data_IF_529706946447
#
_entry.id   IF_529706946447
#
_cell.length_a   1.000
_cell.length_b   1.000
_cell.length_c   1.000
_cell.angle_alpha   90.00
_cell.angle_beta   90.00
_cell.angle_gamma   90.00
#
_symmetry.space_group_name_H-M   'P 1'
#
loop_
_entity.id
_entity.type
_entity.pdbx_description
1 polymer ?
#
# COMPACT_ATOMS: atom_id res chain seq x y z
N UNK A 1 5.74 -32.85 -31.33
CA UNK A 1 5.14 -33.24 -30.26
C UNK A 1 5.92 -32.18 -29.07
N UNK A 2 6.59 -30.98 -29.51
CA UNK A 2 7.45 -30.32 -28.61
C UNK A 2 6.39 -28.58 -28.38
N UNK A 3 5.83 -28.29 -29.01
CA UNK A 3 5.18 -27.14 -28.80
C UNK A 3 4.10 -27.35 -27.95
N UNK A 4 3.32 -28.13 -27.84
CA UNK A 4 2.38 -28.29 -26.85
C UNK A 4 2.95 -28.23 -25.40
N UNK A 5 4.33 -28.99 -25.16
CA UNK A 5 4.47 -28.85 -23.79
C UNK A 5 5.14 -27.29 -23.42
N UNK A 6 5.90 -26.45 -24.01
CA UNK A 6 5.49 -25.52 -23.84
C UNK A 6 4.92 -24.15 -23.84
N UNK A 7 3.67 -24.41 -24.82
CA UNK A 7 2.90 -23.91 -24.29
C UNK A 7 1.78 -23.70 -22.78
N UNK A 8 1.87 -25.78 -22.75
CA UNK A 8 1.66 -25.96 -21.40
C UNK A 8 1.57 -25.56 -20.01
N UNK A 9 3.50 -25.17 -20.10
CA UNK A 9 4.25 -25.25 -19.25
C UNK A 9 3.50 -23.24 -19.40
N UNK A 10 3.94 -22.74 -20.24
CA UNK A 10 3.24 -21.04 -19.61
C UNK A 10 2.63 -20.83 -19.54
N UNK A 11 1.08 -21.77 -19.53
CA UNK A 11 -0.20 -21.44 -19.21
C UNK A 11 -0.17 -21.88 -17.90
N UNK A 12 0.32 -23.07 -17.50
CA UNK A 12 0.53 -22.95 -16.09
C UNK A 12 1.07 -22.47 -14.93
N UNK A 13 2.28 -21.80 -15.44
CA UNK A 13 3.24 -20.39 -14.98
C UNK A 13 2.25 -19.29 -14.74
N UNK A 14 1.30 -18.95 -15.59
CA UNK A 14 0.10 -18.10 -15.91
C UNK A 14 -0.74 -17.98 -14.88
N UNK A 15 -1.40 -19.36 -14.82
CA UNK A 15 -2.12 -19.62 -13.48
C UNK A 15 -1.51 -19.94 -12.11
N UNK A 16 -0.07 -20.18 -11.95
CA UNK A 16 0.15 -19.87 -10.46
C UNK A 16 0.68 -18.17 -10.16
N UNK A 17 0.84 -17.34 -11.24
CA UNK A 17 1.02 -16.40 -11.22
C UNK A 17 -0.55 -15.53 -10.73
N UNK A 18 -1.40 -16.38 -10.81
CA UNK A 18 -2.45 -15.55 -10.23
C UNK A 18 -2.88 -15.17 -8.65
N UNK A 19 -1.58 -14.80 -7.96
CA UNK A 19 -1.67 -14.59 -6.93
C UNK A 19 -2.40 -13.29 -6.78
N UNK A 20 -3.62 -13.68 -6.19
CA UNK A 20 -4.90 -12.65 -6.18
C UNK A 20 -3.70 -11.54 -5.18
N UNK A 21 -3.61 -9.91 -5.38
CA UNK A 21 -2.98 -8.79 -4.81
C UNK A 21 -3.66 -9.16 -3.51
N UNK A 22 -3.20 -9.82 -2.30
CA UNK A 22 -3.94 -9.14 -1.14
C UNK A 22 -2.96 -7.77 -0.64
N UNK A 23 -4.11 -6.71 -0.02
CA UNK A 23 -3.38 -5.87 0.74
C UNK A 23 -2.77 -6.32 1.84
N UNK A 24 -1.95 -5.57 1.87
CA UNK A 24 -1.21 -5.88 3.53
C UNK A 24 -1.79 -5.33 4.90
N UNK A 25 -1.76 -6.02 5.66
CA UNK A 25 -1.78 -5.33 7.13
C UNK A 25 -1.03 -5.00 7.91
N UNK A 26 -1.28 -4.46 8.67
CA UNK A 26 -0.44 -3.43 9.85
C UNK A 26 1.23 -4.26 10.05
N UNK A 27 0.95 -5.49 10.74
CA UNK A 27 1.57 -6.35 10.90
C UNK A 27 2.35 -6.87 9.41
N UNK A 28 1.98 -7.30 8.28
CA UNK A 28 2.87 -7.81 7.45
C UNK A 28 3.49 -6.08 6.68
N UNK A 29 3.38 -5.00 6.99
CA UNK A 29 3.99 -3.73 7.18
C UNK A 29 5.20 -3.80 7.68
N UNK A 30 4.89 -3.98 9.55
CA UNK A 30 5.62 -3.72 10.36
C UNK A 30 6.91 -5.34 10.28
N UNK A 31 6.15 -6.36 9.70
CA UNK A 31 6.93 -7.41 9.58
C UNK A 31 8.15 -7.13 8.63
N UNK A 32 8.00 -6.56 7.51
CA UNK A 32 8.76 -6.16 6.41
C UNK A 32 9.64 -5.02 6.46
N UNK A 33 9.57 -4.26 7.30
CA UNK A 33 9.84 -3.42 8.39
C UNK A 33 11.11 -3.92 9.02
N UNK A 34 10.84 -4.91 9.81
CA UNK A 34 11.81 -5.58 10.86
C UNK A 34 12.63 -6.60 10.18
N UNK A 35 12.78 -7.37 8.98
CA UNK A 35 13.30 -7.70 8.26
C UNK A 35 14.52 -6.50 7.26
N UNK A 36 13.98 -5.33 7.07
CA UNK A 36 15.11 -4.46 6.44
C UNK A 36 16.60 -4.10 7.02
N UNK A 37 17.31 -4.12 6.52
CA UNK A 37 18.74 -3.95 7.61
C UNK A 37 18.69 -2.47 7.55
N UNK A 38 17.82 -1.59 7.37
CA UNK A 38 18.38 -0.13 6.99
C UNK A 38 17.21 0.45 8.35
N UNK A 39 16.30 1.24 7.31
CA UNK A 39 15.07 1.85 7.46
C UNK A 39 13.90 1.59 6.89
N UNK A 40 12.45 1.31 7.50
CA UNK A 40 11.47 0.90 6.89
C UNK A 40 10.98 1.87 5.65
N UNK A 41 11.33 3.45 5.74
CA UNK A 41 11.32 4.07 4.76
C UNK A 41 12.08 3.95 3.08
N UNK A 42 13.44 3.04 3.92
CA UNK A 42 13.85 3.29 2.26
C UNK A 42 13.73 2.16 2.13
N UNK A 43 12.62 1.23 2.52
CA UNK A 43 12.31 -0.37 1.81
C UNK A 43 11.61 0.54 0.32
N UNK A 44 11.61 -0.35 -0.84
CA UNK A 44 10.96 0.08 -1.84
C UNK A 44 9.87 -0.58 -2.09
N UNK A 45 9.37 -1.72 -1.63
CA UNK A 45 8.41 -2.35 -1.80
C UNK A 45 7.40 -2.10 -0.88
N UNK A 46 7.51 -1.48 0.46
CA UNK A 46 6.83 -0.21 1.17
C UNK A 46 6.21 1.04 0.61
N UNK A 47 7.40 1.77 -0.45
CA UNK A 47 7.26 2.76 -0.70
C UNK A 47 6.51 2.30 -2.31
N UNK A 48 6.85 1.37 -2.80
CA UNK A 48 5.68 1.35 -3.89
C UNK A 48 3.90 0.96 -3.79
N UNK A 49 4.21 0.26 -2.94
CA UNK A 49 3.00 0.01 -1.73
C UNK A 49 2.03 1.05 -1.31
N UNK A 50 2.53 2.32 -0.44
CA UNK A 50 1.83 3.58 0.06
C UNK A 50 1.98 4.19 -1.09
N UNK A 51 2.93 4.49 -1.58
CA UNK A 51 2.55 5.37 -3.10
C UNK A 51 1.78 5.16 -4.17
N UNK A 52 1.38 3.71 -4.20
CA UNK A 52 0.46 3.40 -5.46
C UNK A 52 -0.83 3.26 -4.79
N UNK A 53 -1.13 3.37 -3.76
CA UNK A 53 -2.18 4.10 -2.81
C UNK A 53 -2.65 5.33 -3.09
N UNK A 54 -1.44 6.11 -2.58
CA UNK A 54 -1.70 7.60 -3.00
C UNK A 54 -2.09 8.05 -4.20
N UNK A 55 -1.31 7.42 -5.42
CA UNK A 55 -1.83 7.65 -6.45
C UNK A 55 -3.04 7.34 -6.71
N UNK A 56 -3.61 6.28 -6.39
CA UNK A 56 -5.38 5.86 -6.95
C UNK A 56 -5.70 6.69 -6.17
N UNK A 57 -5.62 7.49 -4.60
CA UNK A 57 -6.43 8.92 -3.93
C UNK A 57 -6.41 9.82 -4.96
N UNK A 58 -5.00 10.25 -5.49
CA UNK A 58 -5.25 11.49 -5.95
C UNK A 58 -6.10 11.40 -7.23
N UNK A 59 -5.96 10.30 -8.14
CA UNK A 59 -6.86 10.15 -9.36
C UNK A 59 -8.50 10.00 -9.14
N UNK A 60 -8.97 9.82 -7.96
CA UNK A 60 -10.48 9.82 -7.23
C UNK A 60 -10.42 10.83 -6.89
N UNK A 61 -9.35 11.92 -6.47
CA UNK A 61 -9.38 12.95 -6.23
C UNK A 61 -10.05 14.16 -7.66
N UNK A 62 -9.28 14.21 -8.30
CA UNK A 62 -9.10 14.20 -9.62
C UNK A 62 -10.32 14.46 -10.04
N UNK A 63 -11.04 13.14 -10.16
CA UNK A 63 -12.25 12.61 -11.09
C UNK A 63 -13.57 13.52 -10.20
N UNK A 64 -13.18 13.85 -9.11
CA UNK A 64 -14.41 13.96 -7.94
C UNK A 64 -15.04 13.13 -7.70
N UNK A 65 -14.82 11.90 -7.39
CA UNK A 65 -15.47 10.72 -6.83
C UNK A 65 -14.53 10.32 -5.60
N UNK A 66 -13.72 10.68 -5.33
CA UNK A 66 -13.31 10.75 -3.79
C UNK A 66 -14.09 10.71 -2.80
N UNK A 67 -14.64 9.83 -1.79
CA UNK A 67 -16.21 9.99 -0.95
C UNK A 67 -15.23 9.47 0.66
N UNK A 68 -15.80 10.59 1.47
CA UNK A 68 -15.29 9.51 3.14
C UNK A 68 -14.53 10.20 3.49
N UNK A 69 -13.34 10.95 2.66
CA UNK A 69 -12.17 11.36 2.82
C UNK A 69 -12.69 13.41 2.16
N UNK A 70 -12.42 14.38 3.43
CA UNK A 70 -12.58 15.60 3.22
C UNK A 70 -10.91 16.32 4.12
N UNK A 71 -10.32 16.36 2.85
CA UNK A 71 -8.86 16.79 3.02
C UNK A 71 -8.74 18.23 2.60
N UNK A 72 -8.58 19.45 3.90
CA UNK A 72 -8.17 20.88 3.70
C UNK A 72 -6.95 20.98 3.19
N UNK A 73 -6.34 20.06 3.50
CA UNK A 73 -4.76 20.38 2.75
C UNK A 73 -4.67 20.25 2.10
N UNK A 74 -3.83 20.79 0.73
CA UNK A 74 -3.45 20.05 -0.67
C UNK A 74 -2.60 18.61 -0.04
N UNK A 75 -2.93 17.91 -1.48
CA UNK A 75 -2.64 16.44 -1.33
C UNK A 75 -1.14 16.15 -1.25
N UNK A 76 -0.05 17.56 -2.12
CA UNK A 76 0.74 17.14 -2.14
C UNK A 76 1.73 17.71 -0.57
N UNK A 77 1.24 18.51 0.11
CA UNK A 77 1.69 18.24 1.71
C UNK A 77 1.46 16.65 2.67
N UNK A 78 0.31 16.39 2.13
CA UNK A 78 -0.33 15.12 2.81
C UNK A 78 0.34 14.02 2.46
N UNK A 79 0.76 13.78 1.20
CA UNK A 79 1.42 12.54 0.33
C UNK A 79 2.66 12.19 0.77
N UNK A 80 3.53 12.67 2.33
CA UNK A 80 4.37 12.28 2.30
C UNK A 80 4.55 10.70 2.74
N UNK A 81 5.02 9.82 1.70
CA UNK A 81 5.45 9.01 1.96
C UNK A 81 5.70 8.26 3.00
N UNK A 82 7.13 9.02 3.95
CA UNK A 82 7.91 8.37 4.60
C UNK A 82 7.24 8.85 5.41
N UNK A 83 6.62 9.80 6.20
CA UNK A 83 5.72 9.86 7.51
C UNK A 83 4.27 8.47 7.58
N UNK A 84 3.58 8.37 6.41
CA UNK A 84 3.17 7.42 6.59
C UNK A 84 3.56 5.76 6.81
N UNK A 85 5.13 5.57 6.20
CA UNK A 85 5.32 4.62 6.96
C UNK A 85 6.00 4.53 8.08
N UNK A 86 6.62 5.92 8.55
CA UNK A 86 6.11 5.65 10.03
C UNK A 86 5.30 5.42 10.80
N UNK A 87 4.48 5.87 10.31
CA UNK A 87 2.82 6.18 11.32
C UNK A 87 2.30 4.47 11.12
N UNK A 88 2.67 3.82 10.27
CA UNK A 88 2.37 2.41 9.93
C UNK A 88 3.30 1.34 10.55
N UNK A 89 4.51 1.84 10.41
CA UNK A 89 5.55 0.79 11.31
C UNK A 89 5.61 0.91 13.08
N UNK A 90 5.10 2.15 13.75
CA UNK A 90 4.84 2.32 14.49
C UNK A 90 3.34 2.39 15.11
N UNK A 91 2.53 1.73 14.67
CA UNK A 91 1.11 1.35 15.10
C UNK A 91 1.13 0.16 15.89
N UNK A 92 0.18 0.73 16.99
CA UNK A 92 0.36 -0.46 18.32
C UNK A 92 -0.53 -1.44 17.71
N UNK A 93 -0.83 -2.63 18.57
CA UNK A 93 -0.86 -3.97 18.53
C UNK A 93 -2.38 -4.54 17.93
N UNK A 94 -3.30 -3.38 18.40
CA UNK A 94 -4.67 -3.86 18.16
C UNK A 94 -4.63 -3.24 16.84
N UNK A 95 -3.93 -3.02 16.27
CA UNK A 95 -3.41 -2.24 14.75
C UNK A 95 -3.11 -3.14 13.77
N UNK A 96 -2.56 -4.01 14.21
CA UNK A 96 -1.58 -5.47 13.65
C UNK A 96 -2.34 -6.29 12.52
N UNK A 97 -4.04 -6.80 12.99
CA UNK A 97 -4.85 -7.40 11.83
C UNK A 97 -5.64 -6.38 10.77
N UNK A 98 -5.17 -5.09 11.15
CA UNK A 98 -5.96 -4.14 9.93
C UNK A 98 -4.82 -3.81 8.78
N UNK A 99 -5.92 -3.57 8.04
CA UNK A 99 -5.76 -3.58 6.60
C UNK A 99 -4.62 -1.98 6.27
N UNK A 100 -4.25 -2.19 6.30
CA UNK A 100 -2.85 -0.89 5.93
C UNK A 100 -3.27 0.37 5.50
N UNK A 101 -3.86 -0.22 4.21
CA UNK A 101 -3.89 1.24 3.55
C UNK A 101 -5.25 1.47 4.01
N UNK A 102 -5.99 1.10 4.58
CA UNK A 102 -7.19 1.60 5.71
C UNK A 102 -6.10 2.79 7.13
N UNK A 103 -5.64 2.64 7.27
CA UNK A 103 -4.70 2.84 8.11
C UNK A 103 -4.01 4.54 7.92
N UNK A 104 -3.70 4.20 6.23
CA UNK A 104 -3.25 5.46 5.61
C UNK A 104 -4.20 6.06 5.75
N UNK A 105 -5.43 6.06 4.85
CA UNK A 105 -6.61 6.93 4.84
C UNK A 105 -7.10 7.67 6.50
N UNK A 106 -7.04 6.42 7.66
CA UNK A 106 -6.64 7.50 8.60
C UNK A 106 -5.80 8.37 9.47
N UNK A 107 -4.94 8.06 9.08
CA UNK A 107 -3.76 8.94 8.94
C UNK A 107 -3.84 10.51 8.21
N UNK A 108 -4.31 10.03 6.86
CA UNK A 108 -4.33 11.36 5.90
C UNK A 108 -5.55 12.49 6.90
N UNK A 109 -6.75 11.38 7.28
CA UNK A 109 -7.99 12.14 7.58
C UNK A 109 -7.31 12.98 8.93
N UNK A 110 -6.59 12.49 9.91
CA UNK A 110 -6.37 13.11 10.79
C UNK A 110 -5.42 14.25 10.98
N UNK A 111 -4.60 14.07 10.00
CA UNK A 111 -3.28 15.04 9.66
C UNK A 111 -3.76 16.13 8.18
N UNK A 112 -4.92 15.51 7.59
CA UNK A 112 -5.59 16.70 6.96
C UNK A 112 -6.36 17.49 6.96
N UNK A 113 -7.65 16.71 8.31
CA UNK A 113 -8.69 16.82 8.32
C UNK A 113 -8.90 18.75 8.80
N UNK A 114 -9.90 19.58 8.39
CA UNK A 114 -10.23 20.65 9.41
C UNK A 114 -11.16 19.74 10.66
#
# INVERSE_FOLDING_TARGET
MRLNLRLSFFCLLMVVLSCSAQALTVGQVQGICAEYDTSCRDNPFLQAYVGGGLDMLATLKEQGTLTGIQLCEPSDELFDVDKILDFLSSAKDDAKAKNAMHQVISYLQREGSC
#
